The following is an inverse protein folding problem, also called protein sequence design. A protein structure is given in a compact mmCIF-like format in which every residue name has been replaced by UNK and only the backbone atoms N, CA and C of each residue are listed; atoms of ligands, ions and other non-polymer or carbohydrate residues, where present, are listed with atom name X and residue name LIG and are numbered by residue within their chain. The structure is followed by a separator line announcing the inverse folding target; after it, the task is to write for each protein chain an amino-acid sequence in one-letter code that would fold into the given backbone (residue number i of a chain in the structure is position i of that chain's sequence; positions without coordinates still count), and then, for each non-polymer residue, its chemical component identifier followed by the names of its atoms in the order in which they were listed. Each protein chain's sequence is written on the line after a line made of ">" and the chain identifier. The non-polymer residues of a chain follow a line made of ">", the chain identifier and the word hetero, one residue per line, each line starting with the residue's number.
data_IF_749469055843
#
_entry.id   IF_749469055843
#
_cell.length_a   1.000
_cell.length_b   1.000
_cell.length_c   1.000
_cell.angle_alpha   90.00
_cell.angle_beta   90.00
_cell.angle_gamma   90.00
#
_symmetry.space_group_name_H-M   'P 1'
#
loop_
_entity.id
_entity.type
_entity.pdbx_description
1 polymer ?
#
# COMPACT_ATOMS: atom_id res chain seq x y z
N UNK A 1 15.90 -12.55 -5.56
CA UNK A 1 14.68 -13.83 -5.72
C UNK A 1 13.20 -12.74 -6.01
N UNK A 2 13.29 -13.33 -7.39
CA UNK A 2 11.93 -12.76 -8.15
C UNK A 2 10.90 -13.38 -8.03
N UNK A 3 9.76 -12.87 -8.42
CA UNK A 3 8.58 -13.15 -8.15
C UNK A 3 8.58 -14.59 -8.61
N UNK A 4 8.59 -15.05 -9.97
CA UNK A 4 8.10 -16.31 -10.40
C UNK A 4 9.63 -17.50 -9.64
N UNK A 5 10.45 -17.15 -8.89
CA UNK A 5 11.06 -17.83 -8.04
C UNK A 5 10.91 -18.22 -6.47
N UNK A 6 9.87 -17.13 -6.10
CA UNK A 6 9.32 -17.23 -4.43
C UNK A 6 8.12 -18.65 -4.90
N UNK A 7 7.92 -19.13 -3.48
CA UNK A 7 6.56 -20.00 -2.99
C UNK A 7 5.53 -19.35 -3.05
N UNK A 8 4.68 -19.58 -3.21
CA UNK A 8 3.30 -19.33 -3.19
C UNK A 8 2.96 -18.38 -2.15
N UNK A 9 3.24 -18.93 -0.93
CA UNK A 9 3.21 -18.65 0.68
C UNK A 9 3.95 -17.14 0.45
N UNK A 10 5.06 -17.13 -0.12
CA UNK A 10 6.23 -15.83 -0.20
C UNK A 10 5.42 -14.91 -0.99
N UNK A 11 5.17 -15.27 -2.12
CA UNK A 11 4.38 -14.41 -3.01
C UNK A 11 3.09 -13.27 -2.32
N UNK A 12 2.58 -14.56 -1.64
CA UNK A 12 1.17 -13.59 -0.92
C UNK A 12 1.54 -12.86 0.08
N UNK A 13 2.48 -13.20 1.26
CA UNK A 13 3.04 -12.15 2.13
C UNK A 13 4.20 -10.69 1.51
N UNK A 14 4.16 -11.04 0.31
CA UNK A 14 4.93 -9.90 -0.17
C UNK A 14 3.69 -8.96 -0.76
N UNK A 15 2.79 -9.67 -0.97
CA UNK A 15 1.48 -8.96 -1.66
C UNK A 15 1.20 -8.37 -0.94
N UNK A 16 0.41 -9.11 0.26
CA UNK A 16 0.06 -8.73 1.66
C UNK A 16 0.77 -7.30 2.24
N UNK A 17 2.16 -7.37 2.46
CA UNK A 17 2.79 -6.17 2.70
C UNK A 17 2.78 -4.85 1.82
N UNK A 18 3.13 -5.13 0.37
CA UNK A 18 2.61 -4.04 -0.28
C UNK A 18 1.46 -3.39 -0.55
N UNK A 19 0.43 -4.23 0.12
CA UNK A 19 -1.05 -3.66 0.34
C UNK A 19 -1.05 -3.07 1.56
N UNK A 20 -0.60 -3.05 2.55
CA UNK A 20 -0.31 -2.19 3.98
C UNK A 20 0.19 -0.67 3.84
N UNK A 21 1.73 -0.86 2.97
CA UNK A 21 2.26 -0.04 2.80
C UNK A 21 1.64 0.95 1.63
N UNK A 22 1.06 0.32 0.71
CA UNK A 22 0.26 1.53 -0.17
C UNK A 22 -0.97 1.96 0.32
N UNK A 23 -1.70 1.55 1.62
CA UNK A 23 -2.97 1.76 2.48
C UNK A 23 -2.16 2.93 3.13
N UNK A 24 -1.37 2.08 3.52
CA UNK A 24 -0.46 3.87 4.69
C UNK A 24 -0.16 4.76 4.24
N UNK A 25 0.87 4.44 2.68
CA UNK A 25 0.80 5.70 1.88
C UNK A 25 -0.35 6.89 1.90
N UNK A 26 -1.50 5.75 1.11
CA UNK A 26 -3.01 6.43 1.21
C UNK A 26 -3.08 7.42 2.18
N UNK A 27 -3.51 6.84 3.59
CA UNK A 27 -3.67 7.27 4.86
C UNK A 27 -3.08 8.68 5.25
N UNK A 28 -1.62 8.67 5.02
CA UNK A 28 -0.85 9.73 5.01
C UNK A 28 -0.87 10.95 4.05
N UNK A 29 -1.46 10.48 2.86
CA UNK A 29 -1.77 11.58 2.32
C UNK A 29 -2.67 12.25 2.62
N UNK A 30 -3.94 11.58 2.89
CA UNK A 30 -5.09 12.15 3.72
C UNK A 30 -5.06 12.87 5.09
N UNK A 31 -4.19 12.62 5.31
CA UNK A 31 -3.59 13.44 7.03
C UNK A 31 -3.03 14.68 6.35
N UNK A 32 -2.18 14.53 5.37
CA UNK A 32 -1.05 15.65 5.01
C UNK A 32 -2.28 16.97 4.25
N UNK A 33 -3.54 16.55 3.73
CA UNK A 33 -4.25 16.99 3.16
C UNK A 33 -5.03 17.85 3.79
N UNK A 34 -5.37 17.32 5.13
CA UNK A 34 -6.41 17.93 6.48
C UNK A 34 -5.50 19.06 6.91
N UNK A 35 -4.08 18.71 7.31
CA UNK A 35 -3.46 19.38 8.54
C UNK A 35 -2.18 20.52 7.73
N UNK A 36 -2.21 20.48 6.70
CA UNK A 36 -1.36 21.83 5.60
C UNK A 36 -2.60 23.02 6.06
N UNK A 37 -3.31 23.23 6.94
CA UNK A 37 -3.80 24.19 7.13
C UNK A 37 -3.55 24.63 8.57
N UNK A 38 -3.11 24.02 8.90
CA UNK A 38 -2.47 24.09 10.99
C UNK A 38 -0.83 23.66 10.78
N UNK A 39 -0.34 22.93 10.08
CA UNK A 39 1.34 22.51 10.59
C UNK A 39 1.96 23.92 10.33
N UNK A 40 3.27 23.85 11.37
CA UNK A 40 4.33 24.82 11.16
C UNK A 40 5.23 24.03 10.14
N UNK A 41 5.69 25.03 9.13
CA UNK A 41 6.47 24.98 8.10
C UNK A 41 7.67 23.66 8.29
N UNK A 42 8.25 23.42 9.22
CA UNK A 42 9.33 22.54 9.76
C UNK A 42 8.50 20.78 9.86
N UNK A 43 7.53 20.99 10.62
CA UNK A 43 6.56 19.52 11.19
C UNK A 43 6.26 18.87 9.57
N UNK A 44 5.66 19.50 8.54
CA UNK A 44 4.99 19.84 7.65
C UNK A 44 6.07 19.09 6.59
N UNK A 45 7.13 19.77 6.37
CA UNK A 45 8.29 19.11 5.49
C UNK A 45 8.62 17.76 5.87
N UNK A 46 9.14 17.51 7.38
CA UNK A 46 9.42 16.43 7.65
C UNK A 46 8.53 15.04 7.47
N UNK A 47 7.30 15.48 7.47
CA UNK A 47 6.20 13.91 7.43
C UNK A 47 6.14 14.43 5.90
N UNK A 48 6.28 15.44 4.72
CA UNK A 48 6.36 15.08 3.45
C UNK A 48 7.73 14.16 2.89
N UNK A 49 8.76 14.56 3.74
CA UNK A 49 9.95 13.82 3.19
C UNK A 49 10.00 12.42 3.89
N UNK A 50 8.82 11.99 4.90
CA UNK A 50 9.05 10.74 5.43
C UNK A 50 8.21 9.96 4.35
N UNK A 51 7.02 11.11 3.79
CA UNK A 51 6.21 10.25 2.81
C UNK A 51 6.57 9.94 1.32
N UNK A 52 7.80 10.74 0.98
CA UNK A 52 8.23 10.69 0.11
C UNK A 52 9.30 9.04 -0.58
N UNK A 53 9.66 9.17 1.10
CA UNK A 53 10.49 8.31 1.38
C UNK A 53 9.97 6.79 1.48
N UNK A 54 8.95 6.97 1.90
CA UNK A 54 7.84 5.79 1.87
C UNK A 54 7.40 5.30 0.59
N UNK A 55 6.83 6.03 -0.10
CA UNK A 55 6.46 5.96 -1.66
C UNK A 55 7.97 5.40 -2.87
N UNK A 56 8.80 5.69 -2.89
CA UNK A 56 10.41 5.53 -3.56
C UNK A 56 10.45 3.91 -2.67
N UNK A 57 10.45 3.82 -1.10
CA UNK A 57 10.58 2.51 -1.28
C UNK A 57 9.43 1.64 -1.79
N UNK A 58 8.49 1.58 -1.46
CA UNK A 58 6.81 0.76 -2.43
C UNK A 58 7.30 0.94 -3.58
N UNK A 59 7.72 1.91 -4.58
CA UNK A 59 8.58 1.91 -5.55
C UNK A 59 9.28 0.72 -6.05
N UNK A 60 10.57 0.81 -5.30
CA UNK A 60 11.53 0.14 -5.11
C UNK A 60 11.17 -1.30 -5.19
N UNK A 61 10.48 -1.62 -4.32
CA UNK A 61 10.06 -2.98 -4.17
C UNK A 61 9.24 -3.59 -5.00
N UNK A 62 8.19 -2.72 -5.63
CA UNK A 62 7.48 -3.46 -6.92
C UNK A 62 8.80 -3.93 -7.84
N UNK A 63 9.40 -2.81 -8.43
CA UNK A 63 10.80 -2.65 -9.53
C UNK A 63 11.59 -4.49 -9.20
N UNK A 64 11.70 -4.51 -8.05
CA UNK A 64 12.60 -5.13 -7.43
C UNK A 64 11.81 -6.83 -7.73
N UNK A 65 10.86 -6.69 -6.99
CA UNK A 65 9.65 -8.36 -6.91
C UNK A 65 9.16 -8.07 -7.79
N UNK A 66 8.20 -7.48 -8.24
CA UNK A 66 7.10 -7.78 -9.37
C UNK A 66 7.14 -7.31 -10.86
N UNK A 67 8.49 -6.43 -11.11
CA UNK A 67 8.44 -6.35 -12.36
C UNK A 67 9.28 -7.54 -13.40
N UNK A 68 8.52 -8.39 -14.35
CA UNK A 68 8.74 -8.63 -15.28
C UNK A 68 8.63 -8.48 -16.22
N UNK A 69 9.51 -8.90 -17.54
CA UNK A 69 9.71 -8.55 -19.06
C UNK A 69 8.89 -9.47 -19.86
N UNK A 70 8.44 -10.83 -18.91
CA UNK A 70 7.33 -11.32 -19.62
C UNK A 70 6.26 -11.23 -19.46
N UNK A 71 4.89 -10.93 -20.60
CA UNK A 71 3.38 -10.35 -20.31
C UNK A 71 2.64 -11.53 -19.77
N UNK A 72 3.12 -12.56 -19.85
CA UNK A 72 2.26 -13.76 -18.91
C UNK A 72 2.71 -13.78 -17.41
N UNK A 73 3.69 -13.47 -17.05
CA UNK A 73 4.12 -13.29 -15.69
C UNK A 73 3.62 -12.30 -15.28
N UNK A 74 3.72 -10.95 -15.84
CA UNK A 74 2.95 -9.95 -15.04
C UNK A 74 1.42 -10.09 -15.14
N UNK A 75 0.54 -10.96 -15.97
CA UNK A 75 -0.90 -11.00 -15.96
C UNK A 75 -1.24 -12.28 -14.68
N UNK A 76 -0.26 -13.34 -14.41
CA UNK A 76 0.22 -13.84 -13.51
C UNK A 76 0.05 -13.28 -11.99
N UNK A 77 0.98 -11.72 -11.64
CA UNK A 77 0.99 -10.87 -10.56
C UNK A 77 -0.31 -10.32 -10.54
N UNK A 78 -0.96 -9.61 -11.74
CA UNK A 78 -1.78 -9.16 -11.00
C UNK A 78 -3.06 -9.71 -10.98
N UNK A 79 -3.03 -10.94 -11.35
CA UNK A 79 -4.36 -12.09 -10.61
C UNK A 79 -3.84 -12.84 -9.34
N UNK A 80 -2.78 -12.86 -9.18
CA UNK A 80 -2.38 -12.93 -7.78
C UNK A 80 -2.99 -12.04 -6.60
N UNK A 81 -2.37 -10.57 -7.40
CA UNK A 81 -2.69 -9.28 -6.18
C UNK A 81 -3.82 -8.97 -6.38
N UNK A 82 -4.87 -9.02 -7.68
CA UNK A 82 -6.44 -8.81 -7.30
C UNK A 82 -6.84 -10.05 -6.20
N UNK A 83 -6.74 -11.26 -6.57
CA UNK A 83 -7.39 -12.19 -5.31
C UNK A 83 -6.57 -11.95 -4.13
N UNK A 84 -5.27 -11.35 -3.58
CA UNK A 84 -4.86 -11.19 -2.23
C UNK A 84 -5.62 -10.17 -1.60
N UNK A 85 -5.46 -8.93 -2.51
CA UNK A 85 -6.49 -7.58 -1.94
C UNK A 85 -7.88 -7.86 -1.93
N UNK A 86 -8.49 -8.12 -2.76
CA UNK A 86 -9.90 -8.81 -2.47
C UNK A 86 -10.10 -9.80 -0.90
N UNK A 87 -9.03 -10.68 -0.67
CA UNK A 87 -9.49 -11.06 0.11
C UNK A 87 -9.30 -10.21 1.06
N UNK A 88 -8.11 -9.35 1.26
CA UNK A 88 -7.83 -8.77 2.46
C UNK A 88 -9.30 -7.45 2.34
N UNK A 89 -10.11 -7.49 1.94
CA UNK A 89 -10.84 -6.36 2.13
C UNK A 89 -12.36 -7.11 2.73
N UNK A 90 -12.40 -8.44 1.59
CA UNK A 90 -13.35 -9.12 2.15
C UNK A 90 -13.58 -9.65 3.51
N UNK A 91 -12.03 -10.08 4.41
CA UNK A 91 -12.51 -10.68 5.41
C UNK A 91 -11.12 -10.57 6.21
N UNK A 92 -10.24 -10.14 5.96
CA UNK A 92 -8.96 -9.35 6.71
C UNK A 92 -9.31 -8.33 7.72
N UNK A 93 -10.83 -7.74 7.79
CA UNK A 93 -10.75 -6.72 8.70
C UNK A 93 -12.40 -6.99 9.34
N UNK A 94 -12.48 -7.07 10.41
CA UNK A 94 -13.41 -6.48 10.83
C UNK A 94 -14.11 -5.26 10.49
N UNK A 95 -15.45 -5.34 10.51
CA UNK A 95 -16.71 -3.62 10.23
C UNK A 95 -15.97 -2.87 10.52
N UNK A 96 -15.31 -2.92 12.20
CA UNK A 96 -14.55 -1.72 13.24
C UNK A 96 -13.61 -1.31 12.74
N UNK A 97 -12.58 -2.43 11.81
CA UNK A 97 -11.31 -1.92 11.36
C UNK A 97 -11.34 -1.17 10.19
N UNK A 98 -12.24 -1.72 9.17
CA UNK A 98 -12.91 -1.73 7.57
C UNK A 98 -12.97 0.20 7.62
N UNK A 99 -13.70 0.79 8.53
CA UNK A 99 -13.85 2.49 8.74
C UNK A 99 -12.55 3.22 9.48
N UNK A 100 -11.15 2.44 9.48
CA UNK A 100 -9.85 3.33 8.97
C UNK A 100 -9.36 3.53 7.60
N UNK A 101 -9.85 2.59 6.98
CA UNK A 101 -9.57 2.28 5.75
C UNK A 101 -10.29 2.66 4.00
N UNK A 102 -11.54 2.41 4.72
CA UNK A 102 -12.48 3.43 3.73
C UNK A 102 -12.52 4.62 3.05
N UNK A 103 -12.69 5.00 2.08
CA UNK A 103 -12.32 6.04 1.31
C UNK A 103 -13.07 6.79 1.95
N UNK A 104 -13.96 6.75 2.58
CA UNK A 104 -14.89 8.28 3.23
C UNK A 104 -14.69 8.21 5.02
N UNK A 105 -14.04 7.36 5.24
CA UNK A 105 -13.99 6.81 6.63
C UNK A 105 -13.56 8.38 7.51
N UNK A 106 -12.76 9.44 7.23
CA UNK A 106 -12.38 10.70 8.26
C UNK A 106 -13.79 11.23 7.86
N UNK A 107 -14.22 11.32 8.53
CA UNK A 107 -15.82 11.86 9.49
C UNK A 107 -15.56 11.54 10.72
N UNK A 108 -14.30 12.00 11.94
CA UNK A 108 -14.76 11.66 13.45
C UNK A 108 -15.44 12.84 13.39
N UNK A 109 -16.41 12.23 13.61
CA UNK A 109 -17.60 12.85 14.66
C UNK A 109 -17.17 13.84 16.01
#
# INVERSE_FOLDING_TARGET
>A
MKFNQMTDEEKRKLLMAIYFLSKGLHQLDRLQDKFREKETDAEAKEAFEKKLNLSAAIARINDLYLYSEDETENEQIQALEDEVFEWIEDTGFTEEVRKYFDKDSIMFS
#
